data_IF_161141699239
#
_entry.id   IF_161141699239
#
_cell.length_a   1.000
_cell.length_b   1.000
_cell.length_c   1.000
_cell.angle_alpha   90.00
_cell.angle_beta   90.00
_cell.angle_gamma   90.00
#
_symmetry.space_group_name_H-M   'P 1'
#
loop_
_entity.id
_entity.type
_entity.pdbx_description
1 polymer ?
#
# COMPACT_ATOMS: atom_id res chain seq x y z
N UNK A 1 15.14 29.29 -18.71
CA UNK A 1 16.14 28.17 -18.69
C UNK A 1 17.05 27.46 -19.85
N UNK A 2 17.76 27.50 -20.44
CA UNK A 2 17.72 26.46 -21.34
C UNK A 2 18.15 25.04 -20.41
N UNK A 3 17.92 23.91 -20.54
CA UNK A 3 17.89 22.87 -20.13
C UNK A 3 19.97 22.37 -20.60
N UNK A 4 20.57 22.03 -19.71
CA UNK A 4 21.60 21.25 -19.58
C UNK A 4 21.53 19.82 -20.56
N UNK A 5 22.52 19.59 -22.27
CA UNK A 5 21.85 18.25 -22.96
C UNK A 5 22.10 16.84 -21.92
N UNK A 6 21.32 16.07 -22.33
CA UNK A 6 21.30 15.11 -21.01
C UNK A 6 20.17 15.18 -20.36
N UNK A 7 19.75 16.12 -19.60
CA UNK A 7 18.78 16.52 -18.90
C UNK A 7 17.17 16.39 -19.53
N UNK A 8 16.79 15.01 -18.84
CA UNK A 8 14.87 14.63 -18.76
C UNK A 8 14.18 15.07 -17.67
N UNK A 9 13.52 16.14 -18.10
CA UNK A 9 12.37 16.76 -17.15
C UNK A 9 10.95 15.70 -17.03
N UNK A 10 10.97 14.94 -15.89
CA UNK A 10 9.57 14.04 -15.91
C UNK A 10 8.55 15.41 -15.72
N UNK A 11 7.70 15.38 -16.04
CA UNK A 11 6.23 16.11 -16.11
C UNK A 11 5.74 15.59 -15.06
N UNK A 12 5.70 15.61 -13.81
CA UNK A 12 4.82 14.88 -12.61
C UNK A 12 3.35 15.96 -12.71
N UNK A 13 2.95 15.79 -13.48
CA UNK A 13 1.44 16.76 -13.51
C UNK A 13 0.13 16.32 -11.92
N UNK A 14 -0.20 16.90 -11.45
CA UNK A 14 -0.97 15.98 -10.46
C UNK A 14 -0.54 15.97 -8.87
N UNK A 15 0.14 16.48 -8.21
CA UNK A 15 0.72 16.83 -6.96
C UNK A 15 1.42 15.42 -6.61
N UNK A 16 2.44 15.24 -6.87
CA UNK A 16 3.62 14.52 -6.50
C UNK A 16 4.24 15.93 -5.45
N UNK A 17 4.42 15.27 -3.68
CA UNK A 17 5.11 16.14 -3.09
C UNK A 17 6.60 16.12 -3.62
N UNK A 18 7.25 16.94 -3.24
CA UNK A 18 8.81 17.29 -3.82
C UNK A 18 9.66 15.78 -2.63
N UNK A 19 9.40 15.47 -1.38
CA UNK A 19 9.61 14.26 -1.09
C UNK A 19 9.36 12.77 -2.03
N UNK A 20 7.97 12.93 -3.01
CA UNK A 20 8.48 11.75 -3.87
C UNK A 20 8.80 11.96 -4.75
N UNK A 21 9.38 13.14 -5.34
CA UNK A 21 10.39 13.78 -6.04
C UNK A 21 11.80 13.28 -5.75
N UNK A 22 12.28 13.45 -5.05
CA UNK A 22 13.39 13.20 -4.40
C UNK A 22 13.60 11.17 -3.87
N UNK A 23 12.34 10.87 -3.74
CA UNK A 23 12.53 9.08 -4.08
C UNK A 23 12.68 8.82 -5.30
N UNK A 24 12.01 9.32 -6.04
CA UNK A 24 11.97 9.08 -7.89
C UNK A 24 13.60 9.43 -8.16
N UNK A 25 14.43 10.40 -7.99
CA UNK A 25 15.39 10.51 -7.82
C UNK A 25 16.54 9.89 -7.55
N UNK A 26 16.45 8.80 -6.06
CA UNK A 26 17.23 8.20 -5.82
C UNK A 26 16.52 6.81 -6.31
N UNK A 27 15.41 6.59 -6.79
CA UNK A 27 15.45 5.42 -7.43
C UNK A 27 16.46 4.64 -9.29
N UNK A 28 16.10 6.46 -9.75
CA UNK A 28 16.46 6.67 -10.95
C UNK A 28 17.78 6.22 -11.04
N UNK A 29 18.31 6.82 -9.96
CA UNK A 29 20.11 6.80 -9.76
C UNK A 29 20.27 5.62 -9.73
N UNK A 30 19.82 4.75 -8.87
CA UNK A 30 20.14 3.75 -8.52
C UNK A 30 20.20 2.74 -9.97
N UNK A 31 19.46 2.71 -10.34
CA UNK A 31 18.93 2.04 -11.53
C UNK A 31 20.32 2.51 -12.56
N UNK A 32 20.66 3.54 -12.87
CA UNK A 32 21.70 3.45 -13.87
C UNK A 32 23.05 3.37 -13.22
N UNK A 33 23.09 3.88 -11.97
CA UNK A 33 24.33 3.00 -11.21
C UNK A 33 24.72 1.64 -11.03
N UNK A 34 23.59 1.09 -10.77
CA UNK A 34 24.12 -0.45 -11.27
C UNK A 34 23.82 -0.93 -12.67
N UNK A 35 23.94 -0.34 -14.07
CA UNK A 35 23.63 -0.39 -14.69
C UNK A 35 22.44 -1.50 -14.91
N UNK A 36 21.24 -1.24 -14.33
CA UNK A 36 20.03 -2.44 -14.70
C UNK A 36 19.68 -2.40 -16.09
N UNK A 37 19.51 -3.59 -16.06
CA UNK A 37 18.64 -3.49 -17.70
C UNK A 37 17.19 -2.79 -17.52
N UNK A 38 17.07 -1.51 -18.67
CA UNK A 38 15.84 -1.03 -18.61
C UNK A 38 14.96 -2.00 -19.01
N UNK A 39 14.84 -2.90 -19.57
CA UNK A 39 13.88 -3.74 -20.13
C UNK A 39 13.56 -4.98 -18.99
N UNK A 40 14.44 -5.25 -18.24
CA UNK A 40 14.53 -6.22 -17.01
C UNK A 40 13.80 -5.64 -15.82
N UNK A 41 14.04 -4.26 -16.05
CA UNK A 41 13.52 -3.44 -14.68
C UNK A 41 11.79 -3.13 -14.94
N UNK A 42 11.35 -2.76 -16.17
CA UNK A 42 9.79 -2.54 -16.96
C UNK A 42 9.67 -3.68 -16.28
N UNK A 43 9.91 -5.14 -17.09
CA UNK A 43 9.28 -6.45 -16.85
C UNK A 43 9.21 -6.87 -15.54
N UNK A 44 10.34 -6.23 -14.58
CA UNK A 44 9.83 -6.44 -12.81
C UNK A 44 8.66 -5.44 -12.70
N UNK A 45 8.83 -4.35 -13.37
CA UNK A 45 7.41 -3.50 -12.77
C UNK A 45 6.61 -4.11 -13.22
N UNK A 46 6.18 -4.64 -13.96
CA UNK A 46 5.24 -5.33 -14.96
C UNK A 46 4.60 -6.18 -13.85
N UNK A 47 5.40 -7.32 -13.44
CA UNK A 47 5.48 -8.10 -11.74
C UNK A 47 4.49 -7.40 -10.88
N UNK A 48 4.90 -6.49 -10.74
CA UNK A 48 5.10 -5.38 -9.51
C UNK A 48 3.71 -4.82 -9.44
N UNK A 49 2.56 -4.51 -10.63
CA UNK A 49 1.41 -4.21 -10.41
C UNK A 49 0.44 -4.64 -12.16
N UNK A 50 0.34 -5.72 -12.38
CA UNK A 50 -1.29 -5.30 -12.84
C UNK A 50 -1.93 -4.28 -12.57
N UNK A 51 -2.02 -3.63 -12.41
CA UNK A 51 -3.35 -2.53 -11.98
C UNK A 51 -4.62 -3.50 -12.74
N UNK A 52 -5.18 -3.58 -12.00
CA UNK A 52 -6.40 -4.29 -12.49
C UNK A 52 -7.45 -3.73 -13.57
N UNK A 53 -8.38 -4.33 -14.62
CA UNK A 53 -8.29 -3.23 -15.21
C UNK A 53 -9.64 -2.39 -14.64
N UNK A 54 -10.24 -1.42 -15.44
CA UNK A 54 -10.98 -0.27 -14.72
C UNK A 54 -12.45 -0.51 -14.38
N UNK A 55 -12.32 -1.53 -13.10
CA UNK A 55 -14.12 -1.78 -12.78
C UNK A 55 -13.59 -3.03 -12.33
N UNK A 56 -12.63 -4.03 -12.07
CA UNK A 56 -12.57 -5.36 -12.11
C UNK A 56 -12.18 -5.23 -10.31
N UNK A 57 -12.79 -6.30 -9.47
CA UNK A 57 -12.48 -5.74 -8.22
C UNK A 57 -11.57 -6.33 -7.66
N UNK A 58 -10.97 -5.83 -6.87
CA UNK A 58 -9.37 -5.79 -6.38
C UNK A 58 -9.18 -7.26 -5.13
N UNK A 59 -8.56 -8.14 -5.57
CA UNK A 59 -8.43 -9.48 -4.88
C UNK A 59 -7.23 -9.74 -4.26
N UNK A 60 -6.98 -10.39 -3.26
CA UNK A 60 -5.70 -10.99 -2.71
C UNK A 60 -5.60 -12.03 -3.58
N UNK A 61 -4.33 -12.14 -4.40
CA UNK A 61 -4.62 -13.66 -5.31
C UNK A 61 -3.71 -14.48 -4.01
N UNK A 62 -3.58 -15.96 -3.98
CA UNK A 62 -2.82 -16.33 -3.75
C UNK A 62 -1.28 -16.63 -3.46
N UNK A 63 -0.62 -15.94 -4.46
CA UNK A 63 0.97 -15.94 -4.78
C UNK A 63 0.84 -14.70 -2.97
N UNK A 64 -0.14 -13.67 -3.50
CA UNK A 64 -0.05 -12.14 -2.31
C UNK A 64 0.18 -13.10 -1.09
N UNK A 65 -1.07 -14.06 -0.53
CA UNK A 65 -1.51 -14.40 0.37
C UNK A 65 -0.42 -15.57 0.96
N UNK A 66 0.20 -16.02 0.25
CA UNK A 66 1.53 -17.31 0.80
C UNK A 66 2.56 -15.91 0.84
N UNK A 67 2.81 -14.86 0.36
CA UNK A 67 4.32 -13.95 0.84
C UNK A 67 3.98 -13.68 2.04
N UNK A 68 2.48 -13.09 2.40
CA UNK A 68 2.37 -12.59 3.62
C UNK A 68 2.44 -13.60 5.29
N UNK A 69 1.81 -14.71 4.48
CA UNK A 69 2.18 -15.71 5.62
C UNK A 69 3.12 -15.83 5.76
N UNK A 70 4.05 -15.82 5.26
CA UNK A 70 5.58 -16.81 5.33
C UNK A 70 6.10 -14.72 5.67
N UNK A 71 5.76 -13.64 5.59
CA UNK A 71 6.41 -13.04 6.24
C UNK A 71 6.12 -12.83 7.62
N UNK A 72 5.18 -13.29 8.22
CA UNK A 72 4.99 -13.07 9.64
C UNK A 72 4.55 -14.49 10.18
N UNK A 73 4.99 -15.72 9.75
CA UNK A 73 4.95 -16.86 9.73
C UNK A 73 6.27 -17.04 11.38
N UNK A 74 6.09 -17.49 12.10
CA UNK A 74 6.99 -17.34 13.76
C UNK A 74 7.54 -15.69 14.24
N UNK A 75 6.61 -15.15 14.31
CA UNK A 75 7.02 -13.49 14.28
C UNK A 75 5.57 -13.34 15.89
N UNK A 76 5.96 -12.58 16.74
CA UNK A 76 4.38 -11.82 17.31
C UNK A 76 3.05 -12.03 16.63
N UNK A 77 2.32 -12.09 17.19
CA UNK A 77 0.56 -12.30 16.69
C UNK A 77 0.17 -11.28 17.80
N UNK A 78 -0.91 -10.49 16.63
CA UNK A 78 -1.42 -8.96 18.22
C UNK A 78 -2.68 -9.32 17.10
N UNK A 79 -3.51 -7.82 18.23
CA UNK A 79 -5.16 -8.11 17.88
C UNK A 79 -4.47 -6.22 17.06
N UNK A 80 -5.57 -7.04 15.66
CA UNK A 80 -5.39 -5.45 14.43
C UNK A 80 -7.43 -5.11 14.01
N UNK A 81 -7.86 -3.73 14.43
CA UNK A 81 -8.89 -3.84 13.56
C UNK A 81 -8.52 -3.27 11.73
N UNK A 82 -9.23 -3.91 11.07
CA UNK A 82 -9.74 -4.28 9.85
C UNK A 82 -10.90 -3.16 9.49
N UNK A 83 -10.70 -2.03 8.76
CA UNK A 83 -11.93 -1.10 8.45
C UNK A 83 -12.33 -1.13 6.46
N UNK A 84 -13.13 -1.69 6.21
CA UNK A 84 -13.41 -1.30 4.73
C UNK A 84 -13.98 -0.12 4.11
N UNK A 85 -13.67 1.24 3.39
CA UNK A 85 -14.63 1.96 2.88
C UNK A 85 -16.20 1.43 3.01
N UNK A 86 -16.79 2.02 2.98
CA UNK A 86 -18.47 2.08 3.55
C UNK A 86 -18.99 2.10 1.91
N UNK A 87 -18.77 2.78 0.74
CA UNK A 87 -19.20 2.66 -0.31
C UNK A 87 -18.26 2.45 -1.12
N UNK A 88 -17.39 1.95 -1.02
CA UNK A 88 -16.23 0.89 -2.24
C UNK A 88 -16.72 -0.47 -2.20
N UNK A 89 -17.40 -0.64 -3.18
CA UNK A 89 -18.00 -2.31 -3.47
C UNK A 89 -17.11 -3.42 -3.10
N UNK A 90 -16.04 -3.53 -3.48
CA UNK A 90 -14.66 -4.46 -3.47
C UNK A 90 -14.02 -4.28 -2.18
N UNK A 91 -14.50 -3.35 -1.64
CA UNK A 91 -13.36 -3.24 -0.53
C UNK A 91 -13.43 -4.15 0.78
N UNK A 92 -15.05 -4.43 1.03
CA UNK A 92 -15.33 -5.63 1.89
C UNK A 92 -14.21 -7.00 1.52
N UNK A 93 -14.36 -7.14 0.56
CA UNK A 93 -13.86 -8.48 0.32
C UNK A 93 -12.56 -8.44 0.04
N UNK A 94 -12.11 -7.61 -0.46
CA UNK A 94 -10.34 -7.57 -0.42
C UNK A 94 -9.80 -7.45 0.96
N UNK A 95 -10.71 -6.75 1.94
CA UNK A 95 -10.01 -6.46 3.36
C UNK A 95 -10.18 -8.22 3.78
N UNK A 96 -11.54 -8.92 3.59
CA UNK A 96 -11.30 -10.23 3.99
C UNK A 96 -10.29 -11.12 3.48
N UNK A 97 -9.70 -10.74 2.19
CA UNK A 97 -8.23 -11.09 1.62
C UNK A 97 -7.19 -10.98 2.61
N UNK A 98 -7.22 -9.70 2.66
CA UNK A 98 -5.87 -8.99 3.41
C UNK A 98 -6.29 -9.78 5.04
N UNK A 99 -7.64 -10.05 5.36
CA UNK A 99 -7.58 -10.72 6.91
C UNK A 99 -7.03 -12.34 7.20
N UNK A 100 -7.49 -12.69 5.79
CA UNK A 100 -7.40 -14.23 5.97
C UNK A 100 -5.85 -14.53 6.54
N UNK A 101 -4.90 -14.18 5.24
CA UNK A 101 -3.53 -14.89 6.07
C UNK A 101 -2.84 -14.49 7.44
N UNK A 102 -3.92 -13.03 7.96
CA UNK A 102 -3.47 -12.71 9.12
C UNK A 102 -3.58 -13.63 10.15
N UNK A 103 -5.21 -14.00 10.21
CA UNK A 103 -5.50 -15.23 10.89
C UNK A 103 -5.15 -16.60 10.58
N UNK A 104 -4.70 -17.08 9.68
CA UNK A 104 -4.08 -18.11 9.40
C UNK A 104 -2.63 -18.15 10.28
N UNK A 105 -2.14 -16.98 10.53
CA UNK A 105 -0.81 -17.26 11.52
C UNK A 105 -1.04 -16.55 12.81
N UNK A 106 -2.14 -16.54 13.41
CA UNK A 106 -2.64 -16.65 14.69
C UNK A 106 -3.07 -14.95 14.70
N UNK A 107 -2.78 -13.78 13.74
CA UNK A 107 -3.34 -12.91 14.29
C UNK A 107 -4.70 -12.37 14.40
N UNK A 108 -5.36 -11.82 15.42
CA UNK A 108 -7.01 -11.62 16.15
C UNK A 108 -7.25 -10.37 15.21
N UNK A 109 -8.68 -10.35 14.48
CA UNK A 109 -9.46 -9.70 14.17
C UNK A 109 -9.87 -8.95 14.88
N UNK A 110 -10.06 -7.55 15.27
CA UNK A 110 -10.98 -6.98 16.58
C UNK A 110 -12.26 -7.41 15.91
N UNK A 111 -13.00 -7.13 17.15
CA UNK A 111 -14.18 -7.98 17.12
C UNK A 111 -14.51 -9.29 16.11
N UNK A 112 -14.02 -9.59 15.31
CA UNK A 112 -14.09 -10.76 14.40
C UNK A 112 -14.32 -10.38 13.50
N UNK A 113 -14.45 -9.16 12.86
CA UNK A 113 -15.29 -8.79 11.69
C UNK A 113 -14.74 -7.55 10.81
N UNK A 114 -14.94 -7.76 9.71
CA UNK A 114 -14.39 -6.75 8.74
C UNK A 114 -15.62 -5.41 9.15
N UNK A 115 -14.88 -4.45 10.07
CA UNK A 115 -15.80 -2.72 9.82
C UNK A 115 -16.05 -2.45 8.97
N UNK A 116 -17.02 -1.71 8.68
CA UNK A 116 -17.30 -0.78 7.26
C UNK A 116 -17.80 0.65 7.94
N UNK A 117 -17.53 1.05 9.12
CA UNK A 117 -17.33 2.72 10.06
C UNK A 117 -16.25 2.97 10.03
N UNK A 118 -15.48 3.99 9.86
CA UNK A 118 -14.18 4.78 9.54
C UNK A 118 -14.67 5.81 9.72
N UNK A 119 -13.60 6.84 11.12
CA UNK A 119 -13.90 8.43 10.84
C UNK A 119 -13.93 8.88 9.42
N UNK A 120 -14.18 10.01 9.18
CA UNK A 120 -14.22 11.03 8.33
C UNK A 120 -13.04 10.95 7.78
N UNK A 121 -12.08 11.33 8.29
CA UNK A 121 -10.33 11.78 8.28
C UNK A 121 -9.86 10.35 7.15
N UNK A 122 -10.78 9.53 7.65
CA UNK A 122 -10.44 8.09 6.45
C UNK A 122 -10.45 8.20 5.17
N UNK A 123 -12.03 8.95 5.04
CA UNK A 123 -12.97 8.41 3.71
C UNK A 123 -12.07 8.85 2.61
N UNK A 124 -10.99 10.22 2.29
CA UNK A 124 -10.62 10.28 1.18
C UNK A 124 -9.11 9.41 1.14
N UNK A 125 -8.87 8.67 2.06
CA UNK A 125 -7.00 8.00 1.87
C UNK A 125 -7.76 6.44 0.88
N UNK A 126 -6.73 7.03 -0.46
CA UNK A 126 -7.26 6.29 -1.34
C UNK A 126 -5.70 4.90 -1.11
N UNK A 127 -6.05 3.37 -1.29
CA UNK A 127 -5.17 2.21 -1.22
C UNK A 127 -5.21 1.54 -0.68
N UNK A 128 -4.91 0.74 0.77
CA UNK A 128 -4.17 0.07 2.02
C UNK A 128 -3.43 1.41 2.81
N UNK A 129 -3.86 1.38 4.02
CA UNK A 129 -3.35 2.24 4.91
C UNK A 129 -3.22 1.34 6.34
N UNK A 130 -2.28 1.69 6.99
CA UNK A 130 -1.91 1.26 8.39
C UNK A 130 -1.88 2.61 9.11
N UNK A 131 -3.33 2.25 10.21
CA UNK A 131 -3.49 3.82 10.77
C UNK A 131 -3.02 3.51 12.05
N UNK A 132 -2.30 3.99 12.51
CA UNK A 132 -1.53 4.37 13.95
C UNK A 132 -1.81 5.93 14.54
N UNK A 133 -1.80 5.84 16.23
CA UNK A 133 -2.37 7.23 17.08
C UNK A 133 -1.08 8.16 16.31
N UNK A 134 0.31 7.70 16.51
CA UNK A 134 1.43 8.57 16.03
C UNK A 134 2.50 7.41 15.38
N UNK A 135 2.63 7.69 14.12
CA UNK A 135 4.01 7.71 13.40
C UNK A 135 5.09 7.58 14.02
N UNK A 136 5.53 8.42 14.75
CA UNK A 136 7.19 8.27 15.10
C UNK A 136 7.26 7.71 16.36
N UNK A 137 5.98 6.98 16.99
CA UNK A 137 5.70 5.96 18.06
C UNK A 137 5.12 5.04 17.44
N UNK A 138 5.14 4.73 16.05
CA UNK A 138 4.86 2.94 16.00
C UNK A 138 4.67 1.93 16.31
N UNK A 139 3.51 1.17 16.53
CA UNK A 139 3.86 -0.06 17.49
C UNK A 139 4.46 -1.17 16.50
N UNK A 140 5.62 -1.89 17.51
CA UNK A 140 5.78 -2.95 16.52
C UNK A 140 4.94 -3.55 15.29
N UNK A 141 3.47 -3.99 15.61
CA UNK A 141 2.54 -4.46 15.34
C UNK A 141 2.22 -3.97 13.94
N UNK A 142 2.27 -2.86 14.02
CA UNK A 142 1.69 -1.84 12.83
C UNK A 142 2.94 -2.25 11.96
N UNK A 143 4.40 -1.59 12.16
CA UNK A 143 5.40 -1.59 10.94
C UNK A 143 5.66 -3.46 10.76
N UNK A 144 5.45 -4.43 11.42
CA UNK A 144 5.51 -5.49 10.88
C UNK A 144 4.30 -6.35 10.03
N UNK A 145 3.28 -5.69 10.04
CA UNK A 145 2.07 -5.78 9.22
C UNK A 145 2.58 -4.63 7.94
N UNK A 146 2.87 -3.70 8.15
CA UNK A 146 3.77 -2.84 6.68
C UNK A 146 4.71 -3.66 5.61
N UNK A 147 4.94 -4.07 6.59
CA UNK A 147 6.31 -5.19 6.10
C UNK A 147 5.54 -6.23 5.39
N UNK A 148 4.57 -7.09 6.23
CA UNK A 148 4.15 -8.11 5.35
C UNK A 148 3.15 -8.05 4.26
N UNK A 149 2.29 -6.94 4.14
CA UNK A 149 1.76 -6.25 3.56
C UNK A 149 2.61 -5.86 2.16
N UNK A 150 4.29 -5.68 2.32
CA UNK A 150 4.95 -4.86 1.25
C UNK A 150 5.47 -6.76 0.51
N UNK A 151 5.38 -7.39 1.39
CA UNK A 151 6.52 -8.78 0.86
C UNK A 151 4.88 -9.48 -0.03
N UNK A 152 3.74 -9.01 -0.07
CA UNK A 152 2.55 -9.73 -1.02
C UNK A 152 3.15 -8.48 -1.78
N UNK A 153 3.28 -7.52 -2.28
CA UNK A 153 3.00 -6.53 -2.81
C UNK A 153 2.38 -5.89 -2.94
N UNK A 154 1.39 -5.28 -1.48
CA UNK A 154 0.30 -4.70 -1.08
C UNK A 154 0.83 -3.34 -0.66
N UNK A 155 0.61 -2.46 -1.22
CA UNK A 155 1.29 -0.82 -0.78
C UNK A 155 0.31 -0.72 0.23
N UNK A 156 0.95 -0.03 1.56
CA UNK A 156 0.34 0.53 2.61
C UNK A 156 1.10 0.97 3.13
N UNK A 157 0.19 2.95 3.11
CA UNK A 157 0.80 3.85 3.76
C UNK A 157 0.37 3.55 5.45
N UNK A 158 1.54 4.47 5.94
CA UNK A 158 1.27 4.48 7.21
C UNK A 158 1.18 5.90 7.87
N UNK A 159 -0.08 5.71 8.33
CA UNK A 159 -1.17 7.34 9.05
C UNK A 159 -0.67 7.30 10.43
N UNK A 160 -1.05 8.45 10.34
CA UNK A 160 -1.42 9.17 12.22
C UNK A 160 -3.17 9.53 12.12
N UNK A 161 -3.72 8.92 13.55
CA UNK A 161 -5.35 9.32 13.66
C UNK A 161 -5.16 8.93 14.78
N UNK A 162 -5.51 10.36 15.77
CA UNK A 162 -5.47 10.33 16.82
C UNK A 162 -6.80 8.93 17.66
N UNK A 163 -8.23 8.86 16.92
CA UNK A 163 -8.86 7.82 17.00
C UNK A 163 -8.56 6.44 17.67
N UNK A 164 -7.29 6.14 16.94
CA UNK A 164 -6.84 5.10 17.07
C UNK A 164 -5.98 4.74 18.74
N UNK A 165 -6.39 3.76 19.78
CA UNK A 165 -5.83 3.71 20.75
C UNK A 165 -4.64 3.77 20.73
N UNK A 166 -3.57 4.07 21.94
CA UNK A 166 -2.08 4.20 21.98
C UNK A 166 -1.89 2.30 21.88
N UNK A 167 -0.50 2.19 21.17
CA UNK A 167 0.20 0.66 21.13
C UNK A 167 -1.15 -0.20 19.93
N UNK A 168 -2.74 0.80 19.57
CA UNK A 168 -3.08 -0.06 18.74
C UNK A 168 -2.83 0.14 17.31
N UNK A 169 -3.32 -0.67 16.07
CA UNK A 169 -3.16 -0.68 14.94
C UNK A 169 -4.36 -0.62 14.15
N UNK A 170 -4.62 -0.28 12.82
CA UNK A 170 -5.72 -0.53 12.34
C UNK A 170 -5.67 -0.73 10.25
N UNK A 171 -6.20 -1.74 9.90
CA UNK A 171 -5.86 -1.82 8.41
C UNK A 171 -7.18 -1.21 7.54
N UNK A 172 -6.84 -0.06 7.16
CA UNK A 172 -7.95 1.10 6.19
C UNK A 172 -7.95 0.40 4.57
N UNK A 173 -8.62 -0.26 4.70
CA UNK A 173 -9.28 -0.50 2.76
C UNK A 173 -10.04 0.60 1.83
N UNK A 174 -9.38 1.69 1.82
CA UNK A 174 -9.88 2.76 0.53
C UNK A 174 -10.27 2.65 -0.41
N UNK A 175 -10.42 3.47 -0.99
CA UNK A 175 -10.84 3.65 -2.88
C UNK A 175 -9.88 3.35 -3.57
N UNK A 176 -9.55 3.02 -4.89
CA UNK A 176 -8.38 2.90 -5.54
C UNK A 176 -7.42 3.68 -6.01
N UNK A 177 -6.16 3.95 -5.64
CA UNK A 177 -5.39 4.78 -6.19
C UNK A 177 -6.09 5.30 -7.85
N UNK A 178 -6.25 6.44 -7.77
CA UNK A 178 -6.17 7.15 -9.30
C UNK A 178 -5.05 7.47 -9.90
N UNK A 179 -4.59 6.46 -10.58
CA UNK A 179 -3.33 6.51 -12.11
C UNK A 179 -3.91 7.51 -12.80
N UNK A 180 -4.17 8.64 -12.77
CA UNK A 180 -4.18 9.82 -14.22
C UNK A 180 -3.29 8.56 -15.37
N UNK A 181 -3.77 8.46 -16.13
CA UNK A 181 -3.28 8.00 -17.44
C UNK A 181 -2.69 9.29 -17.79
N UNK A 182 -1.12 9.33 -18.23
CA UNK A 182 -0.38 9.99 -19.18
C UNK A 182 -0.59 9.84 -20.89
N UNK A 183 -2.02 10.86 -20.78
CA UNK A 183 -2.71 10.76 -22.33
C UNK A 183 -1.39 11.03 -23.03
N UNK A 184 -0.64 9.44 -23.69
CA UNK A 184 -0.24 9.79 -25.13
C UNK A 184 -1.09 9.97 -26.18
N UNK A 185 -1.52 11.27 -26.01
CA UNK A 185 -1.45 12.11 -27.66
C UNK A 185 -0.53 11.50 -28.75
N UNK A 186 -1.32 10.75 -29.90
CA UNK A 186 -0.43 10.89 -30.93
C UNK A 186 -0.36 11.53 -31.62
#
# INVERSE_FOLDING_TARGET
>A
MAQPEGSVLIGCTGGVTEAFGDQLVLVLNKILQNRMDPQGVLAKLDDVDSVPDEGAARIVSDVQRHAIIQALQGKDSGQVAVVAHPLVEDSAEYAKGIATPLTMVGWQIEGNQIRRAAPKALENLAGVAIIVRNIASAPPKALQLKKALAAGSIGAQLVADASVPEGGAMIWIGRRPVFMQANAKQ
#
